data_IF_144186070202
#
_entry.id   IF_144186070202
#
_cell.length_a   1.000
_cell.length_b   1.000
_cell.length_c   1.000
_cell.angle_alpha   90.00
_cell.angle_beta   90.00
_cell.angle_gamma   90.00
#
_symmetry.space_group_name_H-M   'P 1'
#
loop_
_entity.id
_entity.type
_entity.pdbx_description
1 polymer ?
#
# COMPACT_ATOMS: atom_id res chain seq x y z
N UNK A 1 13.69 -8.54 -24.96
CA UNK A 1 13.46 -7.47 -24.62
C UNK A 1 14.22 -7.26 -23.55
N UNK A 2 15.65 -7.48 -23.32
CA UNK A 2 16.87 -7.75 -22.62
C UNK A 2 16.56 -7.20 -20.89
N UNK A 3 16.14 -7.11 -19.81
CA UNK A 3 15.37 -6.95 -18.55
C UNK A 3 16.41 -6.42 -17.92
N UNK A 4 16.81 -4.68 -17.90
CA UNK A 4 17.91 -4.61 -16.87
C UNK A 4 17.20 -4.42 -15.78
N UNK A 5 17.31 -4.97 -14.75
CA UNK A 5 17.59 -5.04 -13.39
C UNK A 5 18.46 -3.61 -12.80
N UNK A 6 17.71 -3.14 -11.88
CA UNK A 6 19.36 -1.64 -11.56
C UNK A 6 19.08 -2.35 -9.70
N UNK A 7 20.31 -2.71 -9.55
CA UNK A 7 20.29 -3.41 -8.38
C UNK A 7 21.85 -2.39 -7.57
N UNK A 8 21.64 -2.01 -6.70
CA UNK A 8 22.98 -1.32 -5.38
C UNK A 8 23.81 -2.61 -5.60
N UNK A 9 25.21 -2.14 -5.98
CA UNK A 9 26.47 -2.84 -5.71
C UNK A 9 26.68 -2.99 -4.82
N UNK A 10 25.82 -3.69 -3.68
CA UNK A 10 27.15 -4.10 -2.45
C UNK A 10 27.10 -5.24 -2.32
N UNK A 11 28.56 -5.70 -2.39
CA UNK A 11 28.69 -6.88 -2.26
C UNK A 11 29.04 -7.61 -1.01
N UNK A 12 28.31 -8.08 -0.33
CA UNK A 12 28.54 -8.92 0.93
C UNK A 12 27.71 -10.12 0.81
N UNK A 13 28.73 -10.76 0.95
CA UNK A 13 29.24 -12.16 1.05
C UNK A 13 28.00 -13.10 2.01
N UNK A 14 26.96 -13.84 1.53
CA UNK A 14 26.07 -14.23 2.14
C UNK A 14 26.32 -15.92 2.41
N UNK A 15 26.33 -16.45 3.53
CA UNK A 15 26.46 -17.80 3.98
C UNK A 15 24.63 -18.21 3.73
N UNK A 16 24.32 -19.24 3.45
CA UNK A 16 23.35 -20.28 3.13
C UNK A 16 22.30 -20.52 4.30
N UNK A 17 21.25 -20.17 4.16
CA UNK A 17 20.47 -20.70 5.39
C UNK A 17 19.60 -22.13 5.19
N UNK A 18 20.37 -23.01 6.69
CA UNK A 18 20.35 -24.18 6.80
C UNK A 18 18.50 -24.17 7.43
N UNK A 19 17.92 -25.45 6.59
CA UNK A 19 16.48 -25.64 7.09
C UNK A 19 16.27 -26.04 8.70
N UNK A 20 16.26 -25.03 9.83
CA UNK A 20 16.10 -25.57 11.53
C UNK A 20 14.45 -25.68 11.42
N UNK A 21 14.64 -27.30 11.62
CA UNK A 21 13.42 -27.92 12.60
C UNK A 21 13.65 -27.33 13.67
N UNK A 22 11.99 -27.29 14.94
CA UNK A 22 12.14 -26.25 15.88
C UNK A 22 12.70 -27.52 17.10
N UNK A 23 14.18 -28.17 17.07
CA UNK A 23 14.36 -28.93 18.55
C UNK A 23 14.18 -28.30 19.64
N UNK A 24 13.64 -28.63 20.41
CA UNK A 24 13.66 -28.13 22.18
C UNK A 24 15.01 -28.60 22.55
N UNK A 25 16.11 -27.69 22.60
CA UNK A 25 17.12 -28.42 23.06
C UNK A 25 17.32 -27.70 24.88
N UNK A 26 17.53 -28.99 25.30
CA UNK A 26 17.09 -28.75 26.99
C UNK A 26 18.47 -27.86 27.11
N UNK A 27 18.24 -26.79 27.98
CA UNK A 27 19.49 -25.41 28.47
C UNK A 27 20.28 -25.89 29.30
N UNK A 28 21.98 -26.40 29.06
CA UNK A 28 22.35 -27.04 29.33
C UNK A 28 22.85 -25.69 31.18
N UNK A 29 22.80 -25.94 32.14
CA UNK A 29 23.34 -25.09 33.10
C UNK A 29 24.64 -24.64 33.36
N UNK A 30 25.60 -24.05 32.57
CA UNK A 30 26.58 -23.55 32.70
C UNK A 30 27.23 -23.63 34.03
N UNK A 31 27.93 -23.72 34.63
CA UNK A 31 29.06 -23.61 35.68
C UNK A 31 29.43 -21.98 35.78
N UNK A 32 29.30 -21.48 37.34
CA UNK A 32 29.72 -19.95 37.36
C UNK A 32 30.88 -19.81 36.64
N UNK A 33 32.10 -20.34 36.81
CA UNK A 33 33.16 -20.34 35.87
C UNK A 33 33.62 -20.12 34.77
N UNK A 34 32.36 -20.80 34.01
CA UNK A 34 32.35 -21.33 32.66
C UNK A 34 31.76 -20.03 32.07
N UNK A 35 30.61 -19.84 32.65
CA UNK A 35 30.40 -18.43 32.76
C UNK A 35 31.13 -16.87 32.56
N UNK A 36 31.62 -16.92 33.56
CA UNK A 36 32.89 -16.14 33.49
C UNK A 36 33.87 -15.66 32.51
N UNK A 37 34.61 -17.27 32.00
CA UNK A 37 35.33 -17.69 30.70
C UNK A 37 34.59 -17.10 29.41
N UNK A 38 32.97 -17.43 29.00
CA UNK A 38 32.88 -16.71 28.46
C UNK A 38 31.95 -15.87 28.50
N UNK A 39 32.30 -14.96 29.46
CA UNK A 39 32.01 -13.16 29.17
C UNK A 39 32.93 -12.96 28.83
N UNK A 40 34.71 -13.51 29.32
CA UNK A 40 35.84 -12.50 29.02
C UNK A 40 35.87 -12.54 27.64
N UNK A 41 35.88 -14.34 27.12
CA UNK A 41 35.79 -14.14 25.52
C UNK A 41 34.73 -13.08 24.91
N UNK A 42 33.76 -13.12 25.39
CA UNK A 42 32.89 -12.28 24.47
C UNK A 42 33.56 -10.90 24.29
N UNK A 43 33.67 -10.53 25.84
CA UNK A 43 34.18 -9.09 25.87
C UNK A 43 35.36 -8.69 24.87
N UNK A 44 36.03 -9.47 24.94
CA UNK A 44 37.81 -9.61 24.39
C UNK A 44 36.92 -9.19 22.47
N UNK A 45 35.86 -10.80 21.87
CA UNK A 45 35.94 -10.21 20.60
C UNK A 45 34.66 -8.98 20.13
N UNK A 46 34.35 -8.36 21.48
CA UNK A 46 33.39 -6.81 21.35
C UNK A 46 34.45 -6.04 21.06
N UNK A 47 35.56 -6.11 22.47
CA UNK A 47 36.59 -5.55 22.25
C UNK A 47 37.89 -5.26 20.78
N UNK A 48 37.88 -6.33 20.00
CA UNK A 48 38.23 -6.69 18.97
C UNK A 48 37.60 -6.19 17.66
N UNK A 49 36.41 -6.12 17.50
CA UNK A 49 35.08 -5.65 16.67
C UNK A 49 34.69 -4.28 16.95
N UNK A 50 35.08 -3.20 18.08
CA UNK A 50 35.31 -2.01 18.16
C UNK A 50 36.76 -1.61 17.89
N UNK A 51 37.54 -2.18 17.83
CA UNK A 51 38.78 -1.59 17.20
C UNK A 51 39.19 -2.08 15.48
N UNK A 52 38.13 -2.88 14.97
CA UNK A 52 37.99 -3.14 13.73
C UNK A 52 37.48 -2.02 13.19
N UNK A 53 35.79 -1.39 13.88
CA UNK A 53 34.95 -0.40 13.61
C UNK A 53 35.62 0.85 13.55
N UNK A 54 36.80 1.09 14.76
CA UNK A 54 37.70 2.50 14.73
C UNK A 54 38.55 2.43 13.97
N UNK A 55 39.06 1.38 13.07
CA UNK A 55 40.04 1.78 11.90
C UNK A 55 39.16 1.91 10.95
N UNK A 56 38.28 1.34 10.41
CA UNK A 56 37.31 1.74 9.60
C UNK A 56 36.79 3.18 9.68
N UNK A 57 36.86 3.68 10.09
CA UNK A 57 36.30 5.43 10.72
C UNK A 57 37.52 5.68 10.53
N UNK A 58 38.58 5.92 10.57
CA UNK A 58 40.17 6.31 10.35
C UNK A 58 40.63 6.15 8.97
N UNK A 59 40.50 5.10 8.59
CA UNK A 59 40.71 5.06 7.42
C UNK A 59 39.29 6.07 6.10
N UNK A 60 38.40 6.16 6.85
CA UNK A 60 37.19 6.69 6.06
C UNK A 60 37.82 8.52 6.20
N UNK A 61 38.30 8.53 7.62
CA UNK A 61 38.73 10.21 7.77
C UNK A 61 39.83 10.77 7.06
N UNK A 62 41.04 10.17 6.99
CA UNK A 62 42.06 9.51 5.94
C UNK A 62 41.41 9.77 4.88
N UNK A 63 40.71 8.94 3.99
CA UNK A 63 40.26 9.47 3.01
C UNK A 63 39.23 10.57 2.67
N UNK A 64 38.81 11.31 3.33
CA UNK A 64 38.31 12.58 3.67
C UNK A 64 39.07 13.64 3.48
N UNK A 65 40.21 13.14 3.97
CA UNK A 65 41.16 14.42 4.16
C UNK A 65 42.16 14.90 2.20
N UNK A 66 42.25 13.20 1.95
CA UNK A 66 42.44 12.83 1.08
C UNK A 66 41.65 14.05 -0.83
N UNK A 67 40.25 13.66 0.02
CA UNK A 67 39.48 14.20 -1.18
C UNK A 67 39.26 15.85 -0.60
N UNK A 68 39.72 16.14 0.42
CA UNK A 68 39.44 17.63 0.72
C UNK A 68 40.72 18.41 -0.09
N UNK A 69 42.04 17.55 -0.10
CA UNK A 69 43.06 18.21 -0.81
C UNK A 69 42.77 18.20 -1.99
N UNK A 70 42.50 16.86 -2.39
CA UNK A 70 42.52 16.90 -4.16
C UNK A 70 41.35 17.39 -4.80
N UNK A 71 39.82 18.41 -4.05
CA UNK A 71 38.93 19.03 -4.92
C UNK A 71 38.98 20.46 -4.43
N UNK A 72 39.48 20.66 -3.71
CA UNK A 72 40.02 21.91 -3.05
C UNK A 72 38.41 22.33 -1.79
N UNK A 73 37.98 21.66 -1.19
CA UNK A 73 37.22 21.41 -0.04
C UNK A 73 37.39 21.23 1.07
N UNK A 74 36.78 22.20 2.09
CA UNK A 74 37.10 22.10 3.62
C UNK A 74 36.69 20.45 3.96
N UNK A 75 37.48 19.64 5.10
CA UNK A 75 37.17 18.46 5.17
C UNK A 75 35.85 18.40 5.87
N UNK A 76 35.94 19.19 6.29
CA UNK A 76 33.94 19.06 7.29
C UNK A 76 33.16 18.92 6.18
N UNK A 77 33.35 19.45 4.81
CA UNK A 77 32.35 19.25 3.52
C UNK A 77 32.63 17.86 3.12
N UNK A 78 33.54 17.38 2.73
CA UNK A 78 33.86 16.21 2.45
C UNK A 78 33.32 14.65 3.49
N UNK A 79 33.81 15.30 4.88
CA UNK A 79 32.89 14.59 6.05
C UNK A 79 31.47 14.43 5.68
N UNK A 80 30.81 15.61 5.48
CA UNK A 80 29.61 15.51 5.41
C UNK A 80 29.08 14.79 4.24
N UNK A 81 29.78 14.87 2.74
CA UNK A 81 29.54 14.07 2.12
C UNK A 81 29.66 12.24 2.04
N UNK A 82 30.71 12.36 2.96
CA UNK A 82 30.67 10.56 3.15
C UNK A 82 30.42 9.82 4.10
N UNK A 83 29.90 10.68 5.38
CA UNK A 83 28.96 10.23 6.78
C UNK A 83 27.76 10.43 6.64
N UNK A 84 27.22 11.42 6.20
CA UNK A 84 25.84 11.96 6.13
C UNK A 84 25.18 11.85 4.97
N UNK A 85 25.59 11.35 4.25
CA UNK A 85 24.78 11.06 2.67
C UNK A 85 24.98 12.21 2.02
N UNK A 86 25.38 12.92 0.84
CA UNK A 86 25.08 14.14 -0.08
C UNK A 86 23.96 14.85 0.04
N UNK A 87 22.43 14.36 0.65
CA UNK A 87 21.38 15.06 0.88
C UNK A 87 21.08 15.44 2.08
N UNK A 88 21.71 15.58 2.99
CA UNK A 88 21.14 16.42 4.29
C UNK A 88 21.24 17.66 3.91
N UNK A 89 21.64 18.12 2.67
CA UNK A 89 21.59 19.55 1.37
C UNK A 89 20.62 19.88 0.64
N UNK A 90 19.50 19.08 0.30
CA UNK A 90 18.47 19.32 -0.77
C UNK A 90 17.05 19.85 0.18
N UNK A 91 17.61 21.26 0.76
CA UNK A 91 16.33 21.78 0.78
C UNK A 91 15.29 22.01 1.56
N UNK A 92 15.72 21.88 2.43
CA UNK A 92 15.02 23.00 4.37
C UNK A 92 14.99 24.21 3.60
N UNK A 93 14.40 25.00 3.15
CA UNK A 93 14.32 26.75 3.07
C UNK A 93 15.19 27.46 3.29
N UNK A 94 16.66 27.21 2.43
CA UNK A 94 17.79 28.29 2.35
C UNK A 94 16.68 29.73 2.14
N UNK A 95 16.40 30.57 2.84
CA UNK A 95 15.42 32.00 3.02
C UNK A 95 16.48 32.05 1.76
N UNK A 96 15.08 32.77 0.87
CA UNK A 96 15.80 33.35 -0.45
C UNK A 96 16.39 34.89 0.02
N UNK A 97 17.68 34.58 -0.52
CA UNK A 97 17.84 35.94 -0.25
C UNK A 97 17.60 37.89 -1.62
N UNK A 98 17.60 38.36 -0.49
CA UNK A 98 17.13 39.68 -0.88
C UNK A 98 17.66 39.88 -2.45
N UNK A 99 18.54 40.27 -2.16
CA UNK A 99 19.75 40.52 -4.02
C UNK A 99 19.70 39.47 -4.95
N UNK A 100 19.47 37.92 -4.39
CA UNK A 100 18.94 36.63 -5.52
C UNK A 100 17.80 37.07 -5.89
N UNK A 101 16.07 37.48 -5.09
CA UNK A 101 15.13 37.92 -5.29
C UNK A 101 15.43 39.38 -6.57
N UNK A 102 16.01 40.15 -6.19
CA UNK A 102 16.31 41.12 -7.19
C UNK A 102 16.78 41.14 -8.35
N UNK A 103 17.81 40.21 -8.36
CA UNK A 103 18.65 39.59 -9.70
C UNK A 103 17.74 38.63 -10.33
N UNK A 104 16.32 38.18 -9.89
CA UNK A 104 15.42 37.23 -10.23
C UNK A 104 14.54 38.30 -11.40
N UNK A 105 14.04 39.40 -10.43
CA UNK A 105 12.75 40.14 -11.06
C UNK A 105 13.59 41.83 -12.13
N UNK A 106 14.75 41.77 -11.76
CA UNK A 106 15.35 42.53 -12.69
C UNK A 106 15.82 41.89 -14.09
N UNK A 107 16.38 40.62 -13.70
CA UNK A 107 16.28 39.96 -15.16
C UNK A 107 15.41 39.24 -15.93
N UNK A 108 14.14 39.49 -15.26
CA UNK A 108 12.77 39.16 -15.73
C UNK A 108 12.62 40.25 -16.52
N UNK A 109 12.44 41.14 -16.11
CA UNK A 109 12.08 42.86 -16.23
C UNK A 109 12.95 43.00 -17.52
N UNK A 110 14.27 43.06 -17.98
CA UNK A 110 14.93 42.97 -19.00
C UNK A 110 14.84 42.30 -19.95
N UNK A 111 14.58 41.21 -19.59
CA UNK A 111 14.34 39.84 -20.62
C UNK A 111 12.67 40.21 -21.62
N UNK A 112 11.91 40.62 -20.75
CA UNK A 112 10.14 40.52 -21.17
C UNK A 112 10.09 42.06 -22.08
N UNK A 113 11.70 42.96 -21.97
CA UNK A 113 11.76 44.64 -22.81
C UNK A 113 12.62 43.82 -23.88
N UNK A 114 12.94 42.75 -24.24
CA UNK A 114 14.14 42.73 -25.47
C UNK A 114 13.13 41.93 -26.55
N UNK A 115 13.87 42.88 -27.48
CA UNK A 115 13.44 42.82 -29.04
C UNK A 115 12.90 41.06 -29.56
N UNK A 116 11.98 40.70 -30.46
CA UNK A 116 11.98 39.76 -30.66
C UNK A 116 13.41 39.32 -31.84
N UNK A 117 14.26 38.75 -31.18
CA UNK A 117 15.43 37.92 -31.72
C UNK A 117 16.77 37.91 -30.72
N UNK A 118 16.67 39.07 -30.19
CA UNK A 118 17.70 39.36 -29.01
C UNK A 118 18.43 38.01 -28.13
N UNK A 119 19.43 38.48 -27.83
CA UNK A 119 20.01 37.22 -26.88
C UNK A 119 19.47 38.15 -25.26
N UNK A 120 18.76 36.56 -24.75
CA UNK A 120 18.50 37.07 -23.05
C UNK A 120 19.75 37.47 -22.44
N UNK A 121 19.74 38.18 -21.41
CA UNK A 121 21.25 38.27 -20.74
C UNK A 121 20.72 37.43 -18.90
N UNK A 122 21.84 36.83 -18.78
CA UNK A 122 22.08 36.29 -17.91
C UNK A 122 21.91 36.86 -16.68
N UNK A 123 21.83 36.50 -15.41
CA UNK A 123 22.08 36.78 -13.69
C UNK A 123 23.14 37.53 -13.94
N UNK A 124 24.63 36.76 -13.88
CA UNK A 124 25.72 37.00 -13.57
C UNK A 124 26.14 38.17 -14.42
N UNK A 125 25.61 38.89 -15.71
CA UNK A 125 25.66 40.15 -16.51
C UNK A 125 25.04 41.56 -15.50
N UNK A 126 23.50 40.75 -15.06
CA UNK A 126 23.08 41.82 -14.57
C UNK A 126 23.91 42.01 -13.24
N UNK A 127 23.98 41.26 -12.65
CA UNK A 127 24.59 41.13 -11.35
C UNK A 127 26.10 42.63 -11.23
N UNK A 128 26.87 42.21 -12.07
CA UNK A 128 28.09 43.59 -12.66
C UNK A 128 27.55 44.75 -12.62
N UNK A 129 26.30 45.19 -13.24
CA UNK A 129 25.74 46.23 -13.85
C UNK A 129 24.77 46.99 -12.68
N UNK A 130 23.88 46.24 -11.66
CA UNK A 130 22.54 46.96 -11.42
C UNK A 130 23.06 46.30 -9.81
N UNK A 131 24.24 46.55 -9.14
CA UNK A 131 24.28 46.52 -7.89
C UNK A 131 24.31 47.27 -7.00
N UNK A 132 24.68 49.08 -7.58
CA UNK A 132 24.15 50.22 -6.70
C UNK A 132 22.68 50.10 -6.95
N UNK A 133 21.99 49.70 -8.02
CA UNK A 133 20.31 49.87 -8.28
C UNK A 133 20.11 49.12 -6.63
N UNK A 134 20.13 48.12 -6.73
CA UNK A 134 20.09 47.23 -5.14
C UNK A 134 20.40 47.43 -3.30
N UNK A 135 21.28 48.91 -3.50
CA UNK A 135 21.48 49.34 -2.48
C UNK A 135 20.60 50.77 -2.38
N UNK A 136 20.43 51.04 -3.59
CA UNK A 136 19.34 52.70 -3.41
C UNK A 136 17.80 51.74 -3.59
N UNK A 137 17.70 50.57 -3.59
CA UNK A 137 16.18 50.01 -3.56
C UNK A 137 15.87 49.87 -2.15
N UNK A 138 14.66 50.25 -1.83
CA UNK A 138 13.67 50.40 -0.30
C UNK A 138 13.91 48.61 -0.15
N UNK A 139 13.57 48.99 1.51
CA UNK A 139 13.44 47.21 1.69
C UNK A 139 12.20 46.64 1.65
N UNK A 140 11.31 47.58 1.62
CA UNK A 140 10.07 46.96 1.15
C UNK A 140 9.59 46.45 -0.16
N UNK A 141 10.57 46.98 -1.07
CA UNK A 141 10.12 46.36 -2.72
C UNK A 141 11.50 45.02 -2.56
N UNK A 142 12.66 44.98 -1.91
CA UNK A 142 13.39 44.19 -2.27
C UNK A 142 12.28 42.59 -1.30
N UNK A 143 11.51 42.80 -0.21
CA UNK A 143 10.96 42.29 0.33
C UNK A 143 9.85 41.58 -1.10
N UNK A 144 8.63 42.38 -1.13
CA UNK A 144 7.66 41.68 -2.72
C UNK A 144 8.50 40.79 -3.60
N UNK A 145 10.07 41.29 -4.12
CA UNK A 145 10.41 40.65 -4.58
C UNK A 145 10.96 38.90 -4.72
N UNK A 146 11.15 38.69 -2.78
CA UNK A 146 11.45 37.20 -2.04
C UNK A 146 10.24 36.38 -2.19
N UNK A 147 9.02 37.44 -1.95
CA UNK A 147 8.02 36.81 -2.05
C UNK A 147 7.32 36.46 -3.49
N UNK A 148 7.60 37.25 -4.67
CA UNK A 148 7.49 36.45 -5.81
C UNK A 148 7.91 35.52 -5.83
N UNK A 149 9.22 35.63 -5.61
CA UNK A 149 10.48 34.49 -6.29
C UNK A 149 10.24 33.56 -5.47
N UNK A 150 9.67 33.24 -4.25
CA UNK A 150 8.71 31.90 -3.40
C UNK A 150 7.69 31.41 -3.70
N UNK A 151 6.94 32.54 -4.01
CA UNK A 151 5.90 32.17 -5.14
C UNK A 151 5.88 31.41 -6.20
N UNK A 152 6.97 31.56 -7.26
CA UNK A 152 7.35 31.19 -8.03
C UNK A 152 7.97 29.93 -8.13
N UNK A 153 8.84 29.86 -6.68
CA UNK A 153 9.19 28.31 -6.85
C UNK A 153 8.42 27.39 -6.37
N UNK A 154 7.31 27.83 -5.23
CA UNK A 154 5.82 27.02 -4.93
C UNK A 154 5.37 26.48 -5.95
N UNK A 155 5.31 27.43 -7.42
CA UNK A 155 4.22 27.04 -8.34
C UNK A 155 5.08 26.23 -9.23
N UNK A 156 6.64 26.45 -9.17
CA UNK A 156 7.79 25.83 -10.13
C UNK A 156 7.63 24.02 -9.03
N UNK A 157 7.58 23.79 -8.19
CA UNK A 157 7.66 22.76 -7.39
C UNK A 157 6.08 21.78 -7.27
N UNK A 158 4.94 22.49 -7.43
CA UNK A 158 3.99 22.17 -6.73
C UNK A 158 2.99 21.77 -8.66
N UNK A 159 3.53 22.70 -9.41
CA UNK A 159 2.91 22.95 -10.88
C UNK A 159 3.20 21.55 -11.56
N UNK A 160 2.06 21.25 -12.24
CA UNK A 160 1.71 20.44 -13.43
C UNK A 160 2.57 20.30 -14.21
N UNK A 161 3.31 19.38 -14.86
CA UNK A 161 4.28 19.26 -15.86
C UNK A 161 2.72 19.26 -17.23
N UNK A 162 3.30 20.22 -17.65
CA UNK A 162 2.39 20.01 -19.23
C UNK A 162 2.47 19.02 -20.10
N UNK A 163 3.99 18.92 -20.48
CA UNK A 163 4.51 18.06 -21.19
C UNK A 163 4.69 16.58 -21.43
N UNK A 164 4.27 15.67 -21.93
CA UNK A 164 4.10 14.07 -21.29
C UNK A 164 5.73 13.98 -21.53
N UNK A 165 7.11 14.48 -21.73
CA UNK A 165 8.38 14.37 -21.91
C UNK A 165 8.71 15.01 -20.55
N UNK A 166 8.08 16.23 -20.08
CA UNK A 166 8.31 16.85 -18.85
C UNK A 166 7.92 16.04 -17.16
N UNK A 167 7.27 15.24 -17.51
CA UNK A 167 6.34 14.28 -16.61
C UNK A 167 7.50 13.16 -16.33
N UNK A 168 7.83 12.82 -17.65
CA UNK A 168 8.53 10.77 -17.78
C UNK A 168 9.92 11.37 -16.91
N UNK A 169 10.72 13.18 -17.43
CA UNK A 169 12.16 13.09 -16.77
C UNK A 169 11.51 13.42 -15.14
N UNK A 170 10.55 14.12 -14.86
CA UNK A 170 10.07 14.15 -13.46
C UNK A 170 10.30 13.25 -12.62
N UNK A 171 9.38 12.04 -13.16
CA UNK A 171 9.37 10.52 -12.61
C UNK A 171 10.55 9.97 -12.58
N UNK A 172 11.40 10.26 -13.61
CA UNK A 172 13.19 9.50 -13.47
C UNK A 172 14.09 10.34 -12.59
N UNK A 173 14.02 11.15 -12.06
CA UNK A 173 14.88 12.58 -11.92
C UNK A 173 14.37 12.06 -10.19
N UNK A 174 13.05 11.90 -10.25
CA UNK A 174 12.80 12.12 -8.48
C UNK A 174 12.88 10.51 -8.05
N UNK A 175 12.73 9.14 -9.05
CA UNK A 175 13.14 8.25 -8.96
C UNK A 175 14.49 8.06 -8.46
N UNK A 176 15.24 8.22 -9.07
CA UNK A 176 16.73 8.25 -9.29
C UNK A 176 16.97 8.57 -7.56
N UNK A 177 16.25 9.78 -7.30
CA UNK A 177 16.53 10.69 -5.85
C UNK A 177 16.28 9.73 -5.12
N UNK A 178 15.07 9.09 -4.94
CA UNK A 178 14.50 8.36 -4.24
C UNK A 178 15.65 6.77 -3.97
N UNK A 179 16.31 6.03 -5.35
CA UNK A 179 16.52 5.30 -5.16
C UNK A 179 18.35 5.97 -4.25
N UNK A 180 18.74 7.06 -4.34
CA UNK A 180 19.96 6.99 -3.76
C UNK A 180 19.48 7.51 -2.11
N UNK A 181 19.00 8.08 -1.65
CA UNK A 181 18.43 7.89 -0.28
C UNK A 181 17.95 6.58 0.27
N UNK A 182 17.03 5.76 -0.41
CA UNK A 182 17.37 4.34 0.23
C UNK A 182 18.40 3.66 0.75
N UNK A 183 18.80 3.64 -0.81
CA UNK A 183 19.93 3.09 -0.63
C UNK A 183 21.02 3.63 0.84
N UNK A 184 21.30 5.23 0.58
CA UNK A 184 22.10 5.56 1.70
C UNK A 184 21.23 5.29 3.24
N UNK A 185 19.88 4.93 3.34
CA UNK A 185 19.49 4.87 4.57
C UNK A 185 19.78 3.00 4.76
N UNK A 186 19.53 1.94 3.71
CA UNK A 186 19.95 0.76 3.94
C UNK A 186 21.54 0.90 4.68
N UNK A 187 22.76 1.53 3.70
CA UNK A 187 23.96 1.68 4.02
C UNK A 187 24.32 2.03 5.36
N UNK A 188 23.61 3.01 6.66
CA UNK A 188 23.31 3.25 7.56
C UNK A 188 22.64 3.33 8.68
N UNK A 189 21.89 2.53 8.25
CA UNK A 189 21.26 1.87 9.54
C UNK A 189 20.60 0.31 9.30
N UNK A 190 20.61 -0.54 7.59
CA UNK A 190 20.45 -1.54 7.66
C UNK A 190 19.06 -1.73 7.20
N UNK A 191 18.61 -0.90 7.01
CA UNK A 191 17.28 -0.73 6.37
C UNK A 191 16.94 -1.20 5.11
N UNK A 192 16.01 -2.54 4.46
CA UNK A 192 15.56 -2.46 3.47
C UNK A 192 14.51 -1.94 3.35
N UNK A 193 14.18 -1.43 1.76
CA UNK A 193 13.22 -0.84 1.07
C UNK A 193 12.92 -1.39 0.10
N UNK A 194 11.48 -1.71 -0.27
CA UNK A 194 11.53 -1.96 -2.11
C UNK A 194 10.11 -0.74 -2.52
N UNK A 195 10.16 -0.36 -3.61
CA UNK A 195 9.68 0.85 -4.19
C UNK A 195 9.13 0.58 -5.07
N UNK A 196 7.97 0.76 -5.23
CA UNK A 196 7.23 0.39 -6.79
C UNK A 196 6.14 1.62 -7.25
N UNK A 197 6.32 2.08 -8.67
CA UNK A 197 5.73 3.10 -8.93
C UNK A 197 5.20 2.99 -10.30
N UNK A 198 4.07 3.15 -10.20
CA UNK A 198 3.13 3.97 -11.22
C UNK A 198 2.32 4.73 -11.74
N UNK A 199 2.02 4.84 -12.88
CA UNK A 199 1.48 6.06 -12.86
C UNK A 199 -0.26 6.03 -13.12
N UNK A 200 -0.64 7.09 -13.09
CA UNK A 200 -2.10 7.10 -12.52
C UNK A 200 -2.93 7.39 -13.65
N UNK A 201 -2.06 8.41 -14.94
CA UNK A 201 -2.83 8.84 -16.33
C UNK A 201 -2.53 8.46 -17.21
N UNK A 202 -3.18 7.89 -18.50
CA UNK A 202 -2.41 7.71 -20.02
C UNK A 202 -2.37 8.97 -20.33
N UNK A 203 -1.58 10.02 -19.92
CA UNK A 203 -1.37 11.45 -20.83
C UNK A 203 0.56 11.03 -21.38
N UNK A 204 1.01 10.15 -20.83
CA UNK A 204 2.06 9.78 -20.74
C UNK A 204 2.46 8.49 -20.38
N UNK A 205 3.09 7.63 -21.23
CA UNK A 205 3.90 6.55 -21.65
C UNK A 205 5.49 6.31 -20.79
N UNK A 206 5.11 5.63 -19.45
CA UNK A 206 5.94 5.33 -18.56
C UNK A 206 5.64 3.59 -18.31
N UNK A 207 7.02 3.20 -18.23
CA UNK A 207 7.07 1.91 -17.84
C UNK A 207 7.55 1.83 -16.58
N UNK A 208 6.05 1.05 -16.10
CA UNK A 208 6.38 0.72 -14.30
C UNK A 208 7.55 1.09 -13.63
N UNK A 209 8.47 1.59 -12.65
CA UNK A 209 9.50 1.48 -12.04
C UNK A 209 9.12 0.68 -10.88
N UNK A 210 10.39 -0.04 -10.41
CA UNK A 210 10.57 -0.61 -9.19
C UNK A 210 12.23 -0.80 -8.72
N UNK A 211 12.16 -0.78 -7.07
CA UNK A 211 13.77 -0.65 -6.72
C UNK A 211 14.12 -1.34 -5.56
N UNK A 212 14.78 -2.05 -4.90
CA UNK A 212 14.84 -2.94 -4.06
C UNK A 212 16.21 -2.37 -3.73
N UNK A 213 16.67 -2.12 -2.06
CA UNK A 213 17.82 -1.83 -2.12
C UNK A 213 18.83 -2.57 -1.79
N UNK A 214 17.98 -4.01 -1.66
CA UNK A 214 18.73 -5.14 -1.51
C UNK A 214 18.43 -6.45 -2.79
N UNK A 215 19.56 -7.63 -2.87
CA UNK A 215 18.49 -8.39 -3.91
C UNK A 215 17.02 -9.37 -3.00
N UNK A 216 17.89 -10.12 -1.37
CA UNK A 216 16.92 -10.38 -1.18
C UNK A 216 15.28 -9.82 -1.25
N UNK A 217 15.36 -8.56 -0.74
CA UNK A 217 14.19 -7.60 -0.85
C UNK A 217 13.58 -7.62 -2.54
N UNK A 218 14.16 -7.52 -3.36
CA UNK A 218 14.20 -7.64 -4.91
C UNK A 218 13.18 -9.05 -5.08
N UNK A 219 13.74 -10.20 -4.64
CA UNK A 219 13.32 -11.47 -4.32
C UNK A 219 11.97 -11.80 -3.97
N UNK A 220 11.68 -10.92 -2.23
CA UNK A 220 10.87 -11.48 -1.89
C UNK A 220 9.40 -11.91 -2.05
N UNK A 221 8.63 -10.92 -3.28
CA UNK A 221 7.68 -11.53 -3.66
C UNK A 221 7.22 -12.51 -4.24
N UNK A 222 8.72 -13.02 -5.06
CA UNK A 222 8.71 -13.79 -6.28
C UNK A 222 9.04 -15.16 -4.99
N UNK A 223 9.66 -15.12 -3.91
CA UNK A 223 10.24 -16.55 -3.02
C UNK A 223 8.85 -16.18 -2.14
N UNK A 224 8.25 -15.42 -1.23
CA UNK A 224 7.60 -15.74 0.00
C UNK A 224 5.90 -15.81 -0.95
N UNK A 225 5.58 -15.01 -1.92
CA UNK A 225 3.82 -14.72 -2.44
C UNK A 225 4.01 -15.56 -3.74
N UNK A 226 5.03 -15.80 -4.49
CA UNK A 226 5.26 -16.60 -5.71
C UNK A 226 4.51 -15.56 -6.89
N UNK A 227 4.45 -13.92 -6.49
CA UNK A 227 4.11 -12.99 -7.46
C UNK A 227 5.47 -12.59 -7.83
N UNK A 228 4.66 -12.29 -9.21
CA UNK A 228 6.37 -11.70 -10.30
C UNK A 228 6.14 -10.27 -9.98
N UNK A 229 6.97 -9.52 -9.73
CA UNK A 229 6.62 -7.91 -9.47
C UNK A 229 6.40 -7.15 -10.76
N UNK A 230 6.58 -7.57 -11.92
CA UNK A 230 6.48 -7.20 -13.22
C UNK A 230 4.98 -7.31 -13.12
N UNK A 231 4.16 -8.52 -13.33
CA UNK A 231 2.79 -8.78 -13.21
C UNK A 231 2.51 -7.56 -11.99
N UNK A 232 2.42 -7.90 -11.03
CA UNK A 232 2.08 -6.62 -9.85
C UNK A 232 2.12 -5.25 -10.55
N UNK A 233 3.30 -5.15 -10.88
CA UNK A 233 3.05 -3.94 -11.34
C UNK A 233 2.10 -3.24 -12.54
N UNK A 234 2.17 -4.19 -13.33
CA UNK A 234 1.26 -4.23 -14.47
C UNK A 234 -0.28 -4.00 -13.95
N UNK A 235 -0.81 -4.48 -12.99
CA UNK A 235 -2.01 -4.76 -12.38
C UNK A 235 -2.22 -3.91 -11.36
N UNK A 236 -1.20 -3.59 -11.06
CA UNK A 236 -1.35 -2.09 -10.34
C UNK A 236 -1.61 -0.72 -11.02
N UNK A 237 -0.39 -0.66 -11.67
CA UNK A 237 -0.97 0.46 -12.88
C UNK A 237 -1.70 0.99 -13.67
N UNK A 238 -2.51 -0.57 -13.99
CA UNK A 238 -4.01 -0.53 -14.44
C UNK A 238 -5.30 -0.37 -13.61
N UNK A 239 -4.78 -0.65 -12.62
CA UNK A 239 -6.03 -0.36 -11.01
C UNK A 239 -5.57 1.12 -11.02
N UNK A 240 -4.44 1.78 -11.28
CA UNK A 240 -4.27 3.60 -10.88
C UNK A 240 -4.81 4.31 -11.78
N UNK A 241 -5.04 3.68 -13.13
CA UNK A 241 -5.21 4.38 -14.57
C UNK A 241 -6.84 4.14 -14.72
N UNK A 242 -7.53 3.14 -13.80
CA UNK A 242 -8.81 3.07 -13.48
C UNK A 242 -9.78 3.49 -12.46
N UNK A 243 -9.02 4.49 -11.67
CA UNK A 243 -9.28 5.78 -10.93
C UNK A 243 -9.78 4.62 -9.93
N UNK A 244 -8.83 3.48 -9.45
CA UNK A 244 -8.85 2.63 -8.50
C UNK A 244 -10.47 1.69 -7.96
N UNK A 245 -10.96 1.55 -9.21
CA UNK A 245 -11.87 0.66 -9.77
C UNK A 245 -11.50 -0.92 -9.97
N UNK A 246 -12.19 -1.62 -9.36
CA UNK A 246 -11.93 -3.31 -9.86
C UNK A 246 -12.78 -3.39 -11.02
N UNK A 247 -13.78 -2.36 -11.44
CA UNK A 247 -14.32 -2.70 -12.82
C UNK A 247 -13.42 -1.94 -13.72
N UNK A 248 -12.04 -1.34 -13.34
CA UNK A 248 -11.55 -0.66 -14.55
C UNK A 248 -10.25 -1.82 -14.90
N UNK A 249 -10.11 -2.51 -14.17
CA UNK A 249 -9.00 -3.73 -14.42
C UNK A 249 -9.34 -4.69 -15.06
N UNK A 250 -10.94 -4.88 -14.88
CA UNK A 250 -11.13 -6.28 -15.56
C UNK A 250 -11.51 -6.49 -17.35
N UNK A 251 -10.76 -7.14 -17.43
CA UNK A 251 -10.62 -7.31 -19.26
C UNK A 251 -12.10 -7.68 -20.16
N UNK A 252 -12.63 -8.44 -19.32
CA UNK A 252 -14.20 -8.31 -20.46
C UNK A 252 -15.32 -7.80 -19.12
N UNK A 253 -16.03 -7.68 -19.98
CA UNK A 253 -17.31 -6.79 -19.75
C UNK A 253 -17.97 -7.49 -18.52
N UNK A 254 -17.92 -8.78 -18.68
CA UNK A 254 -18.56 -9.77 -18.19
C UNK A 254 -17.92 -10.10 -16.44
N UNK A 255 -16.49 -9.75 -16.57
CA UNK A 255 -15.99 -9.36 -14.87
C UNK A 255 -15.95 -7.87 -14.59
N UNK A 256 -16.41 -7.53 -15.16
CA UNK A 256 -16.59 -5.49 -14.86
C UNK A 256 -17.58 -6.03 -13.82
N UNK A 257 -19.02 -6.32 -14.25
CA UNK A 257 -20.29 -6.30 -14.10
C UNK A 257 -19.84 -7.29 -12.33
N UNK A 258 -18.73 -8.53 -12.54
CA UNK A 258 -19.14 -9.16 -11.09
C UNK A 258 -18.31 -8.54 -10.36
N UNK A 259 -17.59 -7.76 -10.57
CA UNK A 259 -16.70 -6.88 -9.67
C UNK A 259 -17.70 -5.63 -9.36
N UNK A 260 -18.10 -4.95 -9.88
CA UNK A 260 -19.12 -4.14 -9.26
C UNK A 260 -20.09 -4.47 -8.52
N UNK A 261 -20.75 -5.72 -9.33
CA UNK A 261 -21.76 -6.61 -8.14
C UNK A 261 -20.84 -6.72 -6.66
N UNK A 262 -19.60 -7.02 -6.51
CA UNK A 262 -18.74 -7.56 -5.53
C UNK A 262 -18.62 -6.61 -4.55
N UNK A 263 -18.62 -5.65 -4.88
CA UNK A 263 -18.55 -3.93 -4.64
C UNK A 263 -19.36 -3.67 -4.13
N UNK A 264 -20.54 -3.77 -4.80
CA UNK A 264 -21.94 -3.02 -4.13
C UNK A 264 -22.23 -3.83 -3.01
N UNK A 265 -21.96 -5.18 -3.28
CA UNK A 265 -22.23 -6.07 -1.85
C UNK A 265 -21.58 -5.68 -0.98
N UNK A 266 -20.10 -5.28 -1.00
CA UNK A 266 -19.66 -5.31 -0.22
C UNK A 266 -19.89 -3.71 0.78
N UNK A 267 -20.18 -2.56 0.05
CA UNK A 267 -20.34 -1.55 0.59
C UNK A 267 -21.77 -1.34 1.14
N UNK A 268 -22.75 -1.94 0.96
CA UNK A 268 -24.20 -2.51 1.81
C UNK A 268 -23.74 -2.61 2.93
N UNK A 269 -22.98 -3.97 2.61
CA UNK A 269 -22.70 -4.91 4.00
C UNK A 269 -21.96 -3.81 5.33
N UNK A 270 -21.43 -2.96 4.44
CA UNK A 270 -20.16 -2.23 5.19
C UNK A 270 -21.22 -0.93 6.10
N UNK A 271 -22.26 -0.41 5.58
CA UNK A 271 -23.51 0.74 6.35
C UNK A 271 -24.15 0.12 6.53
N UNK A 272 -24.73 -1.02 6.49
CA UNK A 272 -25.61 -2.40 7.30
C UNK A 272 -24.96 -2.22 8.83
N UNK A 273 -23.51 -2.77 8.77
CA UNK A 273 -22.76 -2.84 9.97
C UNK A 273 -22.35 -1.60 11.10
N UNK A 274 -22.06 -0.61 9.94
CA UNK A 274 -21.96 0.39 10.49
C UNK A 274 -23.07 0.89 11.45
N UNK A 275 -24.22 1.49 10.70
CA UNK A 275 -25.62 1.70 11.58
C UNK A 275 -25.92 0.91 12.46
N UNK A 276 -25.94 -0.32 12.58
CA UNK A 276 -25.90 -1.69 13.02
C UNK A 276 -25.44 -1.47 14.38
N UNK A 277 -24.15 -1.50 14.42
CA UNK A 277 -22.94 -1.54 15.36
C UNK A 277 -22.84 -3.12 15.07
N UNK A 278 -23.40 -4.23 14.39
CA UNK A 278 -23.30 -5.47 14.51
C UNK A 278 -22.10 -6.04 13.51
N UNK A 279 -20.92 -6.40 13.84
CA UNK A 279 -20.03 -6.67 12.85
C UNK A 279 -20.93 -7.84 11.81
N UNK A 280 -21.58 -8.58 12.70
CA UNK A 280 -21.99 -10.06 11.98
C UNK A 280 -23.20 -10.05 11.39
N UNK A 281 -23.66 -8.40 10.99
CA UNK A 281 -24.99 -8.52 10.41
C UNK A 281 -24.70 -8.68 8.65
N UNK A 282 -26.02 -9.07 8.34
CA UNK A 282 -25.47 -9.57 6.57
C UNK A 282 -26.66 -8.63 6.18
N UNK A 283 -26.57 -8.19 4.95
CA UNK A 283 -28.12 -7.89 4.26
C UNK A 283 -28.90 -9.16 3.42
N UNK A 284 -29.93 -9.50 4.08
CA UNK A 284 -31.11 -10.32 3.41
C UNK A 284 -32.29 -9.98 2.67
N UNK A 285 -32.29 -10.13 1.52
CA UNK A 285 -32.99 -9.14 0.29
C UNK A 285 -34.24 -10.35 0.16
N UNK A 286 -34.60 -11.24 0.58
CA UNK A 286 -35.69 -12.01 0.13
C UNK A 286 -36.72 -12.21 1.69
N UNK A 287 -36.05 -11.91 2.60
CA UNK A 287 -36.55 -11.71 4.44
C UNK A 287 -36.19 -10.21 4.59
N UNK A 288 -35.99 -9.50 3.63
CA UNK A 288 -35.56 -8.09 4.55
C UNK A 288 -36.60 -7.22 4.72
N UNK A 289 -37.96 -7.31 5.07
CA UNK A 289 -38.97 -6.60 5.94
C UNK A 289 -38.61 -7.31 7.53
N UNK A 290 -38.49 -8.94 7.46
CA UNK A 290 -37.99 -9.55 8.97
C UNK A 290 -36.74 -9.29 9.56
N UNK A 291 -35.62 -9.63 8.63
CA UNK A 291 -34.55 -9.99 9.01
C UNK A 291 -33.29 -8.74 8.84
N UNK A 292 -34.05 -7.61 8.47
CA UNK A 292 -33.48 -6.00 8.69
C UNK A 292 -34.48 -5.28 9.41
N UNK A 293 -35.42 -5.18 8.43
CA UNK A 293 -36.08 -3.72 8.73
C UNK A 293 -36.79 -4.54 10.54
N UNK A 294 -36.90 -5.09 10.81
CA UNK A 294 -37.81 -5.82 12.01
C UNK A 294 -36.62 -6.18 13.41
N UNK A 295 -35.41 -7.02 12.69
CA UNK A 295 -34.28 -6.97 13.59
C UNK A 295 -33.49 -6.09 13.87
N UNK A 296 -32.93 -5.51 12.94
CA UNK A 296 -32.46 -4.45 13.63
C UNK A 296 -32.73 -2.94 13.15
N UNK A 297 -34.15 -2.68 13.28
CA UNK A 297 -34.70 -1.48 13.06
C UNK A 297 -34.34 -0.58 11.71
N UNK A 298 -33.87 -0.98 10.68
CA UNK A 298 -33.10 0.32 9.92
C UNK A 298 -33.85 -0.18 8.50
N UNK A 299 -34.23 0.90 7.34
CA UNK A 299 -34.70 1.15 6.38
C UNK A 299 -33.80 1.88 5.37
N UNK A 300 -33.35 1.11 4.21
CA UNK A 300 -32.95 1.48 3.21
C UNK A 300 -33.71 2.41 2.53
N UNK A 301 -32.72 3.09 2.50
CA UNK A 301 -33.75 4.69 1.88
C UNK A 301 -33.23 5.16 0.24
N UNK A 302 -34.15 5.72 -0.49
CA UNK A 302 -33.71 5.83 -1.49
C UNK A 302 -32.80 4.42 -2.72
N UNK A 303 -33.25 3.24 -2.73
CA UNK A 303 -32.45 2.38 -3.69
C UNK A 303 -32.77 2.72 -4.96
N UNK A 304 -31.87 2.53 -5.64
CA UNK A 304 -32.14 4.07 -7.69
C UNK A 304 -32.71 2.05 -8.49
N UNK A 305 -32.69 1.40 -7.92
CA UNK A 305 -33.04 0.27 -8.90
C UNK A 305 -34.90 -0.05 -8.29
N UNK A 306 -35.41 -0.49 -9.38
CA UNK A 306 -37.23 -0.65 -9.10
C UNK A 306 -37.59 -1.66 -8.16
N UNK A 307 -36.74 -2.69 -7.97
CA UNK A 307 -36.98 -3.42 -6.68
C UNK A 307 -36.34 -4.33 -6.43
N UNK A 308 -36.16 -4.49 -4.87
CA UNK A 308 -34.92 -4.64 -3.85
C UNK A 308 -34.75 -5.98 -3.93
N UNK A 309 -33.12 -6.37 -4.67
CA UNK A 309 -33.07 -7.69 -5.19
C UNK A 309 -31.41 -7.78 -4.73
N UNK A 310 -30.57 -8.66 -4.66
CA UNK A 310 -29.64 -9.23 -4.42
C UNK A 310 -28.78 -9.16 -5.93
N UNK A 311 -27.36 -8.10 -5.40
CA UNK A 311 -26.74 -7.63 -6.67
C UNK A 311 -26.42 -8.33 -7.75
N UNK A 312 -26.52 -10.28 -7.38
CA UNK A 312 -26.39 -11.04 -8.01
C UNK A 312 -27.54 -11.19 -9.12
N UNK A 313 -28.41 -11.02 -8.81
CA UNK A 313 -30.07 -11.31 -9.33
C UNK A 313 -30.40 -10.01 -10.23
N UNK A 314 -29.59 -8.61 -10.24
CA UNK A 314 -30.00 -7.49 -11.03
C UNK A 314 -29.39 -7.46 -12.23
N UNK A 315 -29.61 -8.80 -13.12
CA UNK A 315 -29.21 -8.72 -14.15
C UNK A 315 -27.85 -8.61 -14.89
N UNK A 316 -27.44 -7.96 -15.50
CA UNK A 316 -25.86 -7.96 -16.03
C UNK A 316 -25.37 -6.38 -16.29
N UNK A 317 -26.81 -5.80 -16.25
CA UNK A 317 -26.41 -3.92 -16.54
C UNK A 317 -25.43 -3.32 -15.95
N UNK A 318 -23.99 -3.06 -16.47
CA UNK A 318 -22.67 -2.40 -15.34
C UNK A 318 -23.22 -1.22 -15.83
N UNK A 319 -23.76 -0.37 -15.85
CA UNK A 319 -24.49 0.92 -16.17
C UNK A 319 -25.51 1.30 -14.19
N UNK A 320 -26.14 0.30 -14.06
CA UNK A 320 -26.94 0.20 -12.90
C UNK A 320 -26.25 0.01 -11.95
N UNK A 321 -24.93 -1.11 -11.93
CA UNK A 321 -24.51 -1.32 -10.63
C UNK A 321 -23.52 0.41 -10.35
N UNK A 322 -22.80 1.17 -11.35
CA UNK A 322 -21.96 1.79 -10.94
C UNK A 322 -23.06 3.06 -10.75
N UNK A 323 -23.97 2.97 -10.93
CA UNK A 323 -25.08 4.19 -10.62
C UNK A 323 -25.57 4.00 -9.21
N UNK A 324 -26.00 3.00 -8.38
CA UNK A 324 -25.70 2.60 -7.28
C UNK A 324 -24.65 2.75 -6.34
N UNK A 325 -23.37 2.21 -6.82
CA UNK A 325 -22.40 2.64 -5.80
C UNK A 325 -21.83 3.90 -6.16
N UNK A 326 -22.04 4.97 -7.30
CA UNK A 326 -22.15 6.57 -6.96
C UNK A 326 -23.25 6.84 -5.60
N UNK A 327 -24.93 6.64 -5.88
CA UNK A 327 -25.32 6.56 -5.13
C UNK A 327 -25.44 5.89 -3.43
N UNK A 328 -24.36 5.36 -3.16
CA UNK A 328 -24.06 4.55 -2.08
C UNK A 328 -22.71 5.41 -1.66
N UNK A 329 -22.03 5.92 -2.61
CA UNK A 329 -20.86 6.96 -1.66
C UNK A 329 -21.47 8.03 -1.38
N UNK A 330 -22.32 8.84 -2.49
CA UNK A 330 -22.54 10.17 -2.22
C UNK A 330 -23.64 10.03 -1.22
N UNK A 331 -24.29 8.89 -0.58
CA UNK A 331 -24.93 9.05 0.63
C UNK A 331 -26.79 8.91 -0.01
N UNK A 332 -26.37 9.47 -1.26
CA UNK A 332 -27.99 9.29 -2.01
C UNK A 332 -28.92 8.28 -1.60
N UNK A 333 -28.25 6.64 -1.03
CA UNK A 333 -28.84 5.69 -1.15
C UNK A 333 -27.95 5.69 0.41
N UNK A 334 -28.95 5.18 1.55
CA UNK A 334 -28.20 5.23 2.55
C UNK A 334 -29.31 4.24 3.31
N UNK A 335 -28.76 4.19 4.44
CA UNK A 335 -29.66 3.44 5.66
C UNK A 335 -29.77 3.98 6.33
N UNK A 336 -31.33 4.13 7.08
CA UNK A 336 -31.62 4.84 8.43
C UNK A 336 -32.15 4.23 9.74
N UNK A 337 -31.93 4.64 10.80
CA UNK A 337 -32.78 4.24 11.91
C UNK A 337 -33.98 4.24 12.03
N UNK A 338 -34.95 3.34 12.15
CA UNK A 338 -36.03 3.92 12.56
C UNK A 338 -36.32 4.10 13.79
N UNK A 339 -37.01 4.66 14.53
CA UNK A 339 -38.10 4.78 15.46
C UNK A 339 -39.59 3.82 15.56
N UNK A 340 -39.06 3.21 17.03
CA UNK A 340 -40.00 2.62 16.68
C UNK A 340 -41.55 2.57 16.55
N UNK A 341 -42.01 3.66 16.83
CA UNK A 341 -43.41 4.00 15.63
C UNK A 341 -43.36 3.97 14.85
N UNK A 342 -42.53 3.97 14.08
CA UNK A 342 -41.78 4.06 12.36
C UNK A 342 -42.48 2.30 12.15
N UNK A 343 -41.70 1.31 13.13
CA UNK A 343 -41.46 0.33 12.37
C UNK A 343 -42.78 -0.45 13.15
N UNK A 344 -43.48 -0.12 14.01
CA UNK A 344 -44.84 -0.64 14.45
C UNK A 344 -45.56 -0.52 12.82
N UNK A 345 -45.70 1.04 12.15
CA UNK A 345 -46.24 1.62 10.75
C UNK A 345 -45.94 0.32 9.94
N UNK A 346 -44.66 0.74 9.25
CA UNK A 346 -44.32 -0.51 8.65
C UNK A 346 -44.67 -1.74 8.71
N UNK A 347 -44.67 -2.75 9.85
CA UNK A 347 -45.63 -3.66 9.95
C UNK A 347 -46.66 -3.73 9.84
N UNK A 348 -47.95 -2.85 10.17
CA UNK A 348 -49.29 -3.10 9.63
C UNK A 348 -49.11 -2.91 7.94
N UNK A 349 -48.53 -1.86 7.76
CA UNK A 349 -48.28 -1.92 5.58
C UNK A 349 -48.26 -2.84 5.24
N UNK A 350 -46.84 -4.09 6.21
CA UNK A 350 -46.46 -5.02 5.34
C UNK A 350 -47.41 -5.95 5.73
N UNK A 351 -48.17 -6.33 6.97
CA UNK A 351 -49.39 -6.90 6.73
C UNK A 351 -50.81 -6.87 6.02
N UNK A 352 -50.97 -5.79 5.92
CA UNK A 352 -51.54 -5.26 4.96
C UNK A 352 -51.33 -5.69 3.47
N UNK A 353 -50.56 -5.38 2.99
CA UNK A 353 -50.17 -6.24 1.81
C UNK A 353 -49.72 -7.48 1.72
N UNK A 354 -49.22 -8.47 2.40
CA UNK A 354 -49.50 -9.63 2.32
C UNK A 354 -51.02 -10.27 2.66
N UNK A 355 -52.23 -9.44 2.99
CA UNK A 355 -53.16 -9.94 3.47
C UNK A 355 -54.11 -9.62 1.76
N UNK A 356 -53.43 -8.62 0.73
CA UNK A 356 -53.80 -8.16 -0.43
C UNK A 356 -53.70 -9.29 -0.95
N UNK A 357 -52.23 -9.75 -1.22
CA UNK A 357 -51.73 -10.23 -2.11
C UNK A 357 -51.61 -12.02 -2.03
N UNK A 358 -52.55 -11.91 -0.90
CA UNK A 358 -52.57 -13.84 -0.39
C UNK A 358 -50.81 -14.84 -0.49
N UNK A 359 -49.96 -14.15 -0.54
CA UNK A 359 -48.43 -14.86 -0.25
C UNK A 359 -48.21 -15.33 1.36
N UNK A 360 -48.84 -16.81 1.57
CA UNK A 360 -48.78 -16.44 2.72
C UNK A 360 -47.01 -17.12 2.96
N UNK A 361 -46.35 -16.43 4.17
CA UNK A 361 -44.96 -16.26 3.89
C UNK A 361 -45.21 -18.20 4.36
N UNK A 362 -43.80 -18.77 4.15
CA UNK A 362 -43.86 -20.31 4.02
C UNK A 362 -42.96 -20.18 5.33
N UNK A 363 -43.65 -21.22 5.97
CA UNK A 363 -43.24 -21.92 7.19
C UNK A 363 -42.30 -22.35 7.37
N UNK A 364 -41.46 -22.51 7.34
CA UNK A 364 -40.05 -23.47 7.13
C UNK A 364 -40.32 -24.35 7.49
N UNK A 365 -40.52 -25.38 6.91
CA UNK A 365 -40.73 -27.14 7.10
C UNK A 365 -39.20 -27.14 7.72
N UNK A 366 -40.23 -28.43 8.92
CA UNK A 366 -39.07 -28.83 9.85
C UNK A 366 -38.35 -29.95 9.40
N UNK A 367 -37.09 -29.71 9.58
CA UNK A 367 -36.15 -30.95 8.67
C UNK A 367 -36.90 -32.20 9.41
N UNK A 368 -37.15 -33.40 8.24
CA UNK A 368 -37.48 -34.29 8.32
C UNK A 368 -36.41 -35.52 9.25
N UNK A 369 -34.68 -34.85 9.52
CA UNK A 369 -34.17 -35.30 10.42
C UNK A 369 -33.99 -34.94 11.76
N UNK A 370 -34.92 -33.27 12.11
CA UNK A 370 -35.00 -32.55 13.11
C UNK A 370 -35.52 -33.51 14.42
N UNK A 371 -34.32 -34.25 15.08
CA UNK A 371 -35.02 -35.00 16.39
C UNK A 371 -34.33 -36.57 16.24
N UNK A 372 -34.04 -37.13 15.28
CA UNK A 372 -33.39 -38.08 14.87
C UNK A 372 -32.06 -38.69 15.14
N UNK A 373 -31.63 -39.31 16.40
CA UNK A 373 -30.13 -39.44 16.81
C UNK A 373 -29.18 -39.63 15.76
N UNK A 374 -28.25 -38.84 15.76
CA UNK A 374 -27.29 -39.19 14.65
C UNK A 374 -26.53 -40.51 14.74
N UNK A 375 -26.82 -41.59 14.20
CA UNK A 375 -26.18 -42.51 13.93
C UNK A 375 -24.50 -42.81 14.04
N UNK A 376 -24.09 -43.24 14.50
CA UNK A 376 -22.70 -43.29 15.28
C UNK A 376 -21.66 -43.83 13.85
N UNK A 377 -21.38 -42.80 13.78
CA UNK A 377 -20.02 -42.81 12.26
C UNK A 377 -19.06 -43.91 12.74
N UNK A 378 -19.20 -45.30 11.70
CA UNK A 378 -18.21 -46.06 12.27
C UNK A 378 -16.85 -45.73 11.41
N UNK A 379 -15.97 -45.53 12.38
CA UNK A 379 -14.75 -45.19 11.91
C UNK A 379 -13.97 -46.31 11.29
N UNK A 380 -14.06 -46.45 9.97
CA UNK A 380 -13.18 -46.98 8.44
C UNK A 380 -11.86 -47.29 9.14
N UNK A 381 -11.47 -48.28 9.63
CA UNK A 381 -9.91 -48.76 9.69
C UNK A 381 -9.88 -48.36 8.51
N UNK A 382 -8.41 -48.03 7.96
CA UNK A 382 -7.27 -48.22 6.79
C UNK A 382 -6.46 -49.20 7.55
N UNK A 383 -6.69 -50.15 6.50
CA UNK A 383 -6.04 -51.45 6.52
C UNK A 383 -5.09 -51.05 5.08
N UNK A 384 -3.56 -50.87 5.40
CA UNK A 384 -2.51 -50.91 4.55
C UNK A 384 -2.17 -52.40 4.33
N UNK A 385 -2.08 -52.49 3.00
CA UNK A 385 -1.25 -54.04 2.67
C UNK A 385 -1.30 -53.31 0.81
N UNK A 386 0.37 -53.82 0.56
CA UNK A 386 0.87 -53.65 -0.57
C UNK A 386 0.85 -54.94 -1.16
N UNK A 387 0.53 -54.91 -2.83
CA UNK A 387 1.43 -55.64 -3.20
C UNK A 387 0.84 -55.62 -4.48
N UNK A 388 1.21 -55.61 -6.25
CA UNK A 388 2.01 -56.13 -7.17
C UNK A 388 0.52 -56.41 -8.45
N UNK A 389 1.14 -55.53 -9.45
CA UNK A 389 1.23 -56.22 -10.94
C UNK A 389 -0.10 -56.90 -11.83
N UNK A 390 -0.24 -56.35 -12.80
CA UNK A 390 -0.62 -57.13 -14.32
C UNK A 390 -1.92 -56.38 -14.72
N UNK A 391 -1.87 -56.25 -15.97
CA UNK A 391 -2.81 -55.99 -16.96
C UNK A 391 -3.78 -55.74 -17.95
N UNK A 392 -3.95 -54.57 -18.41
CA UNK A 392 -4.69 -53.94 -19.83
C UNK A 392 -5.88 -54.20 -19.61
N UNK A 393 -6.72 -53.39 -20.33
CA UNK A 393 -8.15 -53.19 -20.99
C UNK A 393 -9.24 -53.12 -20.46
N UNK A 394 -10.13 -51.91 -21.18
CA UNK A 394 -11.28 -51.50 -22.02
C UNK A 394 -12.42 -50.62 -20.81
N UNK A 395 -12.85 -49.63 -21.70
CA UNK A 395 -13.46 -48.32 -21.25
C UNK A 395 -15.14 -48.08 -20.44
N UNK A 396 -15.63 -47.73 -19.58
CA UNK A 396 -16.00 -45.95 -20.05
C UNK A 396 -15.92 -45.29 -18.81
N UNK A 397 -16.71 -44.47 -18.68
CA UNK A 397 -15.80 -42.80 -17.70
C UNK A 397 -16.92 -42.72 -16.62
N UNK A 398 -15.81 -43.07 -14.82
CA UNK A 398 -16.67 -43.05 -13.58
C UNK A 398 -16.55 -41.56 -13.39
N UNK A 399 -18.02 -40.85 -13.15
CA UNK A 399 -18.54 -39.50 -12.80
C UNK A 399 -17.61 -38.80 -11.43
N UNK A 400 -16.93 -37.67 -11.32
CA UNK A 400 -16.08 -37.18 -10.46
C UNK A 400 -16.94 -36.58 -9.56
N UNK A 401 -16.66 -37.66 -8.18
CA UNK A 401 -17.14 -36.89 -6.85
C UNK A 401 -16.16 -35.29 -6.51
N UNK A 402 -17.05 -34.53 -6.30
CA UNK A 402 -16.25 -33.58 -5.62
C UNK A 402 -15.73 -33.93 -4.26
N UNK A 403 -14.33 -34.20 -4.02
CA UNK A 403 -13.94 -33.56 -2.51
C UNK A 403 -14.10 -32.50 -1.64
N UNK A 404 -14.80 -32.07 -0.34
CA UNK A 404 -15.28 -30.92 -0.06
C UNK A 404 -13.91 -31.52 0.99
N UNK A 405 -12.87 -30.03 0.83
CA UNK A 405 -11.45 -30.10 1.98
C UNK A 405 -12.61 -29.67 3.03
N UNK A 406 -12.18 -30.38 4.37
CA UNK A 406 -12.38 -30.16 5.46
C UNK A 406 -11.41 -28.94 6.36
N UNK A 407 -12.16 -27.77 6.94
CA UNK A 407 -11.64 -27.10 7.91
C UNK A 407 -10.43 -27.20 8.80
N UNK A 408 -9.12 -26.77 8.32
CA UNK A 408 -8.58 -27.39 10.19
C UNK A 408 -8.81 -26.28 11.04
N UNK A 409 -8.94 -26.66 11.91
CA UNK A 409 -9.60 -25.97 13.03
C UNK A 409 -8.09 -25.78 13.88
N UNK A 410 -7.60 -24.00 14.32
CA UNK A 410 -6.93 -23.67 14.49
C UNK A 410 -7.12 -24.18 16.41
N UNK A 411 -5.85 -24.10 16.91
CA UNK A 411 -5.56 -24.17 18.52
C UNK A 411 -6.06 -23.29 19.64
N UNK A 412 -6.54 -23.64 20.41
CA UNK A 412 -7.24 -22.59 21.45
C UNK A 412 -6.22 -22.56 22.05
N UNK A 413 -6.24 -20.90 22.67
CA UNK A 413 -5.09 -20.89 23.62
C UNK A 413 -6.02 -21.02 24.73
N UNK A 414 -5.60 -21.07 26.10
CA UNK A 414 -5.86 -21.08 27.42
C UNK A 414 -5.42 -20.25 27.91
N UNK A 415 -5.93 -19.03 28.19
CA UNK A 415 -5.95 -17.57 29.12
C UNK A 415 -5.32 -18.18 30.94
N UNK A 416 -4.88 -17.96 31.42
CA UNK A 416 -4.50 -18.14 32.96
C UNK A 416 -4.75 -16.68 34.04
N UNK A 417 -5.46 -17.01 34.73
CA UNK A 417 -6.12 -16.05 35.57
C UNK A 417 -4.72 -14.85 36.13
N UNK A 418 -4.10 -13.55 36.44
CA UNK A 418 -3.91 -12.63 36.98
C UNK A 418 -4.79 -12.15 38.54
N UNK A 419 -4.70 -12.61 38.96
CA UNK A 419 -5.19 -11.98 40.18
C UNK A 419 -4.92 -10.77 40.68
N UNK A 420 -6.27 -9.91 41.12
CA UNK A 420 -5.72 -8.57 41.84
C UNK A 420 -5.67 -8.77 43.08
N UNK A 421 -4.25 -8.28 43.67
CA UNK A 421 -4.19 -7.45 44.85
C UNK A 421 -4.21 -6.18 45.30
N UNK A 422 -5.32 -5.87 45.57
CA UNK A 422 -5.22 -4.39 46.33
C UNK A 422 -4.47 -4.20 47.59
N UNK A 423 -3.13 -3.80 48.06
CA UNK A 423 -3.19 -2.64 49.36
C UNK A 423 -2.16 -2.13 49.20
#
# INVERSE_FOLDING_TARGET
MSSTYRYGTTTTARARPRKQFPQTRKTVKLSVQVRKVITAEQKAKREAFDADVAAIWQDNLTACEELAVKHHKTLRKCQDAVFLGAKLKTGSHKKISKWKAFLAATVKDINDNLEPGDKKVNALGVSQTHQEQYHTTSEAVLQGYVDDLQELKQDKSQGRRVTAKSKVMDVHHTFAEVQTILTNLDARVGIRALVLMVRASNDYNQVPLSFATDPAAASFFQKVYSIDIHDLLTKFEGYSIAGGTLAGMAVTYKEKVVAAKKEVAAKMRHLLREITGDPTAHMEYKNYHRDIVMKHQVQLINFTHTKLQSPGSMGTSLPVFVKLLEALESGHCHFEKLTPKEVEHLDEVHLAELAASGEVMPVRKIRSDAGKPKGKKKRRQITDSSESSGSEDDEPPVKKKRMSASRISGPSAKSKDVLSDTE
#
